data_IF_582620198324
#
_entry.id   IF_582620198324
#
_cell.length_a   1.000
_cell.length_b   1.000
_cell.length_c   1.000
_cell.angle_alpha   90.00
_cell.angle_beta   90.00
_cell.angle_gamma   90.00
#
_symmetry.space_group_name_H-M   'P 1'
#
loop_
_entity.id
_entity.type
_entity.pdbx_description
1 polymer ?
#
# COMPACT_ATOMS: atom_id res chain seq x y z
N UNK A 1 -36.28 -27.97 8.34
CA UNK A 1 -35.08 -26.98 8.57
C UNK A 1 -33.78 -27.27 8.59
N UNK A 2 -32.84 -27.04 8.26
CA UNK A 2 -31.50 -27.57 8.44
C UNK A 2 -30.93 -26.03 8.65
N UNK A 3 -30.26 -27.15 10.71
CA UNK A 3 -29.31 -25.90 10.47
C UNK A 3 -28.12 -25.58 10.22
N UNK A 4 -27.51 -24.67 9.95
CA UNK A 4 -26.41 -24.82 9.21
C UNK A 4 -25.67 -24.50 10.49
N UNK A 5 -24.53 -25.18 10.78
CA UNK A 5 -23.45 -24.71 11.57
C UNK A 5 -22.77 -23.88 11.39
N UNK A 6 -22.40 -23.00 12.12
CA UNK A 6 -21.58 -21.82 11.52
C UNK A 6 -20.29 -21.48 12.69
N UNK A 7 -19.27 -21.31 12.50
CA UNK A 7 -18.14 -20.97 13.31
C UNK A 7 -17.44 -19.89 13.10
N UNK A 8 -17.18 -18.71 13.81
CA UNK A 8 -16.18 -17.73 13.65
C UNK A 8 -14.79 -18.24 13.62
N UNK A 9 -14.04 -17.57 12.72
CA UNK A 9 -12.14 -18.44 12.88
C UNK A 9 -11.96 -17.32 12.16
N UNK A 10 -10.46 -17.22 12.98
CA UNK A 10 -9.22 -15.89 12.30
C UNK A 10 -8.68 -16.32 11.22
N UNK A 11 -8.44 -15.72 10.05
CA UNK A 11 -7.21 -16.11 8.97
C UNK A 11 -6.08 -15.80 9.34
N UNK A 12 -5.01 -16.99 9.74
CA UNK A 12 -3.98 -16.80 9.58
C UNK A 12 -2.76 -16.03 8.46
N UNK A 13 -3.33 -15.27 7.92
CA UNK A 13 -2.80 -14.35 6.83
C UNK A 13 -2.77 -12.62 7.57
N UNK A 14 -3.61 -12.52 7.65
CA UNK A 14 -4.81 -11.18 8.05
C UNK A 14 -5.02 -11.20 9.22
N UNK A 15 -5.32 -11.92 10.06
CA UNK A 15 -6.20 -11.53 11.53
C UNK A 15 -7.20 -11.27 11.28
N UNK A 16 -8.07 -11.44 10.64
CA UNK A 16 -10.07 -11.24 10.07
C UNK A 16 -10.58 -12.71 10.27
N UNK A 17 -11.56 -11.96 10.98
CA UNK A 17 -12.26 -13.23 11.44
C UNK A 17 -13.64 -13.49 10.44
N UNK A 18 -14.16 -14.50 10.05
CA UNK A 18 -15.17 -14.92 9.03
C UNK A 18 -15.85 -15.59 9.64
N UNK A 19 -17.23 -15.98 9.94
CA UNK A 19 -18.35 -16.66 10.07
C UNK A 19 -18.09 -17.75 8.83
N UNK A 20 -18.06 -19.41 9.10
CA UNK A 20 -17.96 -20.02 8.47
C UNK A 20 -18.96 -21.11 8.85
N UNK A 21 -18.93 -22.23 7.94
CA UNK A 21 -19.44 -23.52 7.97
C UNK A 21 -18.08 -24.22 7.92
N UNK A 22 -17.97 -26.09 9.14
CA UNK A 22 -17.14 -26.40 9.00
C UNK A 22 -16.92 -27.16 8.52
N UNK A 23 -17.52 -27.25 7.07
CA UNK A 23 -17.30 -28.07 5.99
C UNK A 23 -16.25 -27.06 4.90
N UNK A 24 -16.95 -25.80 4.76
CA UNK A 24 -16.01 -24.93 4.19
C UNK A 24 -14.33 -24.86 4.62
N UNK A 25 -14.35 -24.51 6.15
CA UNK A 25 -13.11 -24.31 6.68
C UNK A 25 -12.22 -25.65 6.37
N UNK A 26 -13.09 -27.33 6.45
CA UNK A 26 -12.06 -28.11 6.16
C UNK A 26 -11.71 -28.02 4.62
N UNK A 27 -12.08 -27.66 3.87
CA UNK A 27 -11.96 -27.62 2.56
C UNK A 27 -10.75 -26.59 2.17
N UNK A 28 -11.01 -25.28 3.21
CA UNK A 28 -10.07 -24.64 2.36
C UNK A 28 -8.43 -24.96 3.17
N UNK A 29 -8.61 -25.01 4.49
CA UNK A 29 -7.20 -25.99 5.31
C UNK A 29 -6.72 -26.86 4.09
N UNK A 30 -7.69 -27.79 3.51
CA UNK A 30 -6.91 -28.92 2.62
C UNK A 30 -6.68 -28.08 0.96
N UNK A 31 -6.61 -27.21 0.55
CA UNK A 31 -6.10 -26.46 -0.01
C UNK A 31 -4.60 -26.06 0.47
N UNK A 32 -5.29 -25.03 1.10
CA UNK A 32 -4.01 -24.08 1.71
C UNK A 32 -3.17 -24.51 2.67
N UNK A 33 -2.45 -25.62 2.26
CA UNK A 33 -1.57 -26.24 3.45
C UNK A 33 -1.99 -26.59 4.73
N UNK A 34 -2.83 -26.90 5.01
CA UNK A 34 -3.42 -26.90 6.47
C UNK A 34 -4.00 -25.75 7.04
N UNK A 35 -3.74 -24.26 6.70
CA UNK A 35 -4.17 -23.60 6.32
C UNK A 35 -5.89 -22.47 6.70
N UNK A 36 -6.09 -21.98 7.33
CA UNK A 36 -7.61 -20.95 7.29
C UNK A 36 -6.83 -19.91 6.51
N UNK A 37 -7.65 -19.59 5.43
CA UNK A 37 -7.57 -18.09 4.87
C UNK A 37 -8.83 -18.02 4.43
N UNK A 38 -8.30 -16.32 4.54
CA UNK A 38 -10.03 -15.66 4.38
C UNK A 38 -10.61 -15.47 2.71
N UNK A 39 -11.58 -15.41 2.49
CA UNK A 39 -12.05 -15.10 0.74
C UNK A 39 -11.04 -14.14 0.53
N UNK A 40 -10.70 -13.00 0.78
CA UNK A 40 -9.58 -12.00 0.13
C UNK A 40 -8.43 -12.72 -0.10
N UNK A 41 -8.04 -13.32 0.98
CA UNK A 41 -6.60 -13.86 0.65
C UNK A 41 -6.31 -14.97 0.04
N UNK A 42 -7.55 -15.66 0.11
CA UNK A 42 -7.68 -16.94 -1.00
C UNK A 42 -7.00 -16.40 -2.35
N UNK A 43 -7.60 -15.23 -2.96
CA UNK A 43 -7.60 -15.15 -4.26
C UNK A 43 -6.76 -14.38 -4.55
N UNK A 44 -6.28 -13.50 -3.38
CA UNK A 44 -4.61 -12.64 -3.24
C UNK A 44 -4.02 -14.36 -3.96
N UNK A 45 -4.04 -15.16 -3.26
CA UNK A 45 -2.76 -16.06 -3.17
C UNK A 45 -2.63 -16.78 -4.64
N UNK A 46 -4.12 -17.05 -5.20
CA UNK A 46 -4.61 -17.66 -6.09
C UNK A 46 -3.89 -17.28 -7.36
N UNK A 47 -4.05 -16.18 -7.45
CA UNK A 47 -3.29 -14.34 -8.20
C UNK A 47 -2.19 -14.77 -8.33
N UNK A 48 -1.55 -14.76 -6.98
CA UNK A 48 0.06 -15.14 -7.04
C UNK A 48 0.56 -16.40 -7.43
N UNK A 49 -0.21 -17.47 -7.37
CA UNK A 49 0.27 -18.48 -8.45
C UNK A 49 0.06 -18.38 -9.57
N UNK A 50 -1.18 -17.54 -10.23
CA UNK A 50 -1.64 -17.23 -11.35
C UNK A 50 -0.18 -16.76 -12.08
N UNK A 51 0.03 -15.57 -11.72
CA UNK A 51 0.82 -14.64 -12.01
C UNK A 51 2.36 -15.20 -12.42
N UNK A 52 3.04 -16.18 -11.05
CA UNK A 52 4.04 -16.77 -11.33
C UNK A 52 3.55 -18.28 -11.41
N UNK A 53 3.47 -18.85 -12.54
CA UNK A 53 3.69 -20.38 -11.97
C UNK A 53 4.30 -21.60 -11.86
N UNK A 54 5.73 -20.75 -11.62
CA UNK A 54 7.13 -21.32 -11.33
C UNK A 54 7.25 -21.56 -9.36
N UNK A 55 6.02 -20.54 -9.07
CA UNK A 55 6.01 -20.69 -7.54
C UNK A 55 5.47 -21.65 -7.27
N UNK A 56 5.35 -22.31 -6.28
CA UNK A 56 4.32 -23.46 -5.70
C UNK A 56 3.15 -22.71 -4.37
N UNK A 57 2.01 -23.23 -4.22
CA UNK A 57 1.31 -22.69 -3.76
C UNK A 57 2.05 -22.18 -2.24
N UNK A 58 2.37 -23.33 -1.45
CA UNK A 58 2.80 -23.28 -0.62
C UNK A 58 3.76 -21.88 -0.41
N UNK A 59 4.53 -21.50 -1.33
CA UNK A 59 5.45 -20.09 -1.64
C UNK A 59 4.64 -19.17 -1.68
N UNK A 60 3.82 -19.29 -2.42
CA UNK A 60 2.77 -18.21 -2.67
C UNK A 60 1.99 -18.13 -1.22
N UNK A 61 1.42 -19.11 -0.89
CA UNK A 61 0.95 -18.38 0.85
C UNK A 61 1.70 -17.77 1.44
N UNK A 62 2.96 -18.67 2.06
CA UNK A 62 4.56 -17.73 2.76
C UNK A 62 4.76 -16.73 2.31
N UNK A 63 4.73 -15.99 1.02
CA UNK A 63 4.81 -15.32 0.80
C UNK A 63 3.80 -14.00 0.90
N UNK A 64 3.11 -14.48 0.85
CA UNK A 64 1.45 -13.89 1.24
C UNK A 64 1.19 -13.52 2.72
N UNK A 65 1.63 -14.20 3.40
CA UNK A 65 1.47 -14.56 5.16
C UNK A 65 2.35 -13.23 5.26
N UNK A 66 3.87 -13.22 4.99
CA UNK A 66 4.98 -12.22 5.40
C UNK A 66 4.44 -10.90 5.15
N UNK A 67 3.60 -10.69 3.54
CA UNK A 67 3.30 -9.56 3.17
C UNK A 67 1.92 -8.69 4.18
N UNK A 68 1.21 -9.47 4.78
CA UNK A 68 0.29 -9.45 5.78
C UNK A 68 0.74 -9.39 7.07
N UNK A 69 1.51 -9.89 7.38
CA UNK A 69 2.19 -9.28 8.94
C UNK A 69 3.13 -8.15 8.56
N UNK A 70 3.40 -7.94 7.67
CA UNK A 70 4.34 -6.24 7.80
C UNK A 70 3.37 -5.46 7.35
N UNK A 71 1.88 -5.35 6.45
CA UNK A 71 1.01 -4.90 6.94
C UNK A 71 0.25 -4.19 8.10
N UNK A 72 0.11 -5.34 8.52
CA UNK A 72 -0.40 -5.59 9.90
C UNK A 72 0.36 -5.23 10.90
N UNK A 73 2.02 -5.20 10.95
CA UNK A 73 2.64 -4.53 12.05
C UNK A 73 3.09 -3.26 11.60
N UNK A 74 2.64 -2.60 10.47
CA UNK A 74 3.00 -0.92 9.79
C UNK A 74 2.03 -0.13 9.74
N UNK A 75 0.69 -0.87 9.01
CA UNK A 75 -0.17 0.04 8.47
C UNK A 75 -1.55 0.06 9.57
N UNK A 76 -1.77 -1.64 10.30
CA UNK A 76 -2.68 -1.52 10.85
C UNK A 76 -2.62 -1.45 12.37
N UNK A 77 -1.65 -1.21 12.56
CA UNK A 77 -1.39 -1.22 14.25
C UNK A 77 -0.85 0.60 14.51
N UNK A 78 -0.22 1.38 13.51
CA UNK A 78 0.10 2.75 13.85
C UNK A 78 -0.10 3.14 12.00
N UNK A 79 -1.57 3.80 11.45
CA UNK A 79 -1.71 4.39 10.14
C UNK A 79 -1.32 5.63 10.36
N UNK A 80 -0.96 6.42 11.10
CA UNK A 80 -0.47 7.84 11.55
C UNK A 80 0.82 7.62 11.17
N UNK A 81 1.33 6.91 11.95
CA UNK A 81 2.95 6.81 11.60
C UNK A 81 3.38 6.21 9.86
N UNK A 82 2.76 4.86 9.45
CA UNK A 82 3.13 4.62 8.17
C UNK A 82 2.83 5.78 7.32
N UNK A 83 1.33 6.48 7.67
CA UNK A 83 0.98 7.83 6.27
C UNK A 83 2.87 8.63 6.61
N UNK A 84 2.66 9.09 7.80
CA UNK A 84 3.83 10.23 8.27
C UNK A 84 5.42 9.44 7.30
N UNK A 85 5.47 8.20 7.73
CA UNK A 85 6.71 7.70 7.16
C UNK A 85 6.99 7.58 5.25
N UNK A 86 5.90 6.90 4.87
CA UNK A 86 5.21 7.31 3.35
C UNK A 86 5.97 8.46 3.23
N UNK A 87 5.16 9.63 3.72
CA UNK A 87 5.21 10.89 3.33
C UNK A 87 6.53 11.87 3.28
N UNK A 88 7.32 11.16 4.39
CA UNK A 88 8.95 11.49 4.51
C UNK A 88 9.29 10.21 3.30
N UNK A 89 9.14 9.44 2.95
CA UNK A 89 10.06 8.49 1.89
C UNK A 89 9.56 8.98 0.61
N UNK A 90 8.69 10.00 0.33
CA UNK A 90 8.26 10.42 -1.01
C UNK A 90 9.19 11.83 -0.87
N UNK A 91 9.33 12.79 0.39
CA UNK A 91 10.13 13.97 0.37
C UNK A 91 11.68 13.39 0.39
N UNK A 92 12.26 12.23 0.92
CA UNK A 92 13.37 12.32 0.44
C UNK A 92 13.82 11.77 -1.05
N UNK A 93 12.91 10.79 -1.02
CA UNK A 93 13.13 10.19 -3.37
C UNK A 93 13.11 12.07 -3.65
N UNK A 94 12.58 12.89 -3.43
CA UNK A 94 12.21 14.01 -4.45
C UNK A 94 13.32 14.97 -4.06
N UNK A 95 14.07 14.98 -2.73
CA UNK A 95 15.12 15.66 -2.44
C UNK A 95 16.78 14.58 -3.41
N UNK A 96 16.51 13.13 -3.13
CA UNK A 96 17.80 12.91 -4.27
C UNK A 96 17.42 13.23 -5.08
N UNK A 97 16.31 13.26 -6.23
CA UNK A 97 16.00 13.23 -7.41
C UNK A 97 16.41 14.53 -7.67
N UNK A 98 16.84 16.06 -6.67
CA UNK A 98 17.08 17.16 -7.09
C UNK A 98 18.62 17.41 -7.09
N UNK A 99 19.18 16.77 -6.12
CA UNK A 99 20.63 16.26 -6.07
C UNK A 99 21.71 15.41 -7.29
N UNK A 100 20.50 14.47 -7.26
CA UNK A 100 21.26 13.90 -8.82
C UNK A 100 21.02 15.09 -10.09
N UNK A 101 20.33 15.62 -10.43
CA UNK A 101 20.31 16.76 -11.17
C UNK A 101 20.80 17.71 -10.93
N UNK A 102 21.17 17.92 -10.05
CA UNK A 102 22.21 19.32 -10.03
C UNK A 102 23.81 18.43 -10.05
N UNK A 103 23.95 17.27 -9.98
CA UNK A 103 25.40 16.76 -10.81
C UNK A 103 25.84 16.09 -11.68
N UNK A 104 24.60 15.85 -12.44
CA UNK A 104 24.52 16.31 -14.05
C UNK A 104 23.86 17.67 -14.61
N UNK A 105 24.71 18.73 -13.83
CA UNK A 105 24.20 20.11 -14.23
C UNK A 105 25.88 20.50 -15.00
N UNK A 106 26.57 20.11 -15.16
CA UNK A 106 27.52 20.56 -16.05
C UNK A 106 26.99 20.53 -17.76
N UNK A 107 26.79 21.45 -18.38
CA UNK A 107 26.04 22.20 -19.44
C UNK A 107 26.86 21.29 -20.21
N UNK A 108 25.87 19.95 -20.69
CA UNK A 108 26.28 19.34 -21.67
C UNK A 108 25.44 20.19 -23.25
N UNK A 109 26.12 20.30 -24.22
CA UNK A 109 25.76 21.36 -25.27
C UNK A 109 24.59 20.50 -26.02
N UNK A 110 23.92 20.57 -26.67
CA UNK A 110 22.15 20.49 -27.13
C UNK A 110 22.23 19.38 -28.58
N UNK A 111 23.74 18.42 -28.59
CA UNK A 111 24.18 17.86 -30.17
C UNK A 111 24.53 16.61 -29.69
N UNK A 112 23.99 16.23 -27.83
CA UNK A 112 24.22 14.97 -27.87
C UNK A 112 22.75 14.41 -27.12
N UNK A 113 21.98 14.38 -26.73
CA UNK A 113 20.80 14.68 -25.78
C UNK A 113 20.17 13.28 -26.63
N UNK A 114 20.20 13.10 -28.07
CA UNK A 114 18.86 12.02 -28.34
C UNK A 114 20.03 10.38 -28.52
N UNK A 115 21.43 10.38 -28.11
CA UNK A 115 21.84 9.14 -27.90
C UNK A 115 21.44 8.81 -26.58
N UNK A 116 21.23 9.26 -25.78
CA UNK A 116 20.46 7.96 -24.54
C UNK A 116 19.40 7.80 -24.38
N UNK A 117 17.89 7.54 -25.40
CA UNK A 117 16.87 7.43 -24.69
C UNK A 117 16.40 8.24 -23.78
N UNK A 118 16.87 9.61 -22.91
CA UNK A 118 16.30 9.89 -22.05
C UNK A 118 14.53 10.35 -22.27
N UNK A 119 13.47 9.75 -22.09
CA UNK A 119 12.21 10.40 -21.98
C UNK A 119 12.52 11.69 -21.65
N UNK A 120 11.55 12.83 -22.39
CA UNK A 120 11.69 14.25 -21.79
C UNK A 120 10.53 14.15 -20.64
N UNK A 121 10.62 14.35 -19.35
CA UNK A 121 9.11 14.55 -18.58
C UNK A 121 8.90 15.79 -17.95
N UNK A 122 8.11 16.50 -18.99
CA UNK A 122 8.08 17.80 -18.45
C UNK A 122 6.51 18.04 -17.92
N UNK A 123 6.49 16.94 -17.56
CA UNK A 123 4.57 16.75 -16.94
C UNK A 123 4.91 16.22 -15.66
N UNK A 124 5.64 16.75 -14.72
CA UNK A 124 5.12 16.04 -13.33
C UNK A 124 4.51 17.15 -12.14
N UNK A 125 3.25 17.05 -12.60
CA UNK A 125 2.86 18.45 -11.48
C UNK A 125 3.23 18.33 -10.47
N UNK A 126 3.53 20.22 -9.58
CA UNK A 126 4.08 20.41 -8.73
C UNK A 126 3.36 19.28 -7.59
N UNK A 127 4.25 19.27 -6.45
CA UNK A 127 3.56 18.20 -5.51
C UNK A 127 2.39 18.94 -4.78
N UNK A 128 2.22 20.15 -4.75
CA UNK A 128 1.21 21.34 -3.77
C UNK A 128 0.32 20.79 -4.60
N UNK A 129 0.03 20.58 -6.34
CA UNK A 129 -1.58 20.53 -6.76
C UNK A 129 -1.89 19.39 -6.70
N UNK A 130 -0.89 17.95 -6.63
CA UNK A 130 -1.92 16.88 -6.60
C UNK A 130 -2.28 16.51 -5.36
N UNK A 131 -1.44 17.03 -4.77
CA UNK A 131 -2.21 17.24 -2.87
C UNK A 131 -3.04 17.59 -2.83
N UNK A 132 -3.62 18.77 -3.13
CA UNK A 132 -4.97 19.37 -2.72
C UNK A 132 -6.19 18.57 -3.59
N UNK A 133 -5.88 17.89 -5.25
CA UNK A 133 -7.03 17.27 -5.84
C UNK A 133 -6.64 15.73 -5.13
N UNK A 134 -5.81 15.10 -4.86
CA UNK A 134 -6.24 13.80 -3.84
C UNK A 134 -6.32 14.10 -2.16
N UNK A 135 -6.36 14.88 -1.72
CA UNK A 135 -6.78 15.30 -0.24
C UNK A 135 -8.50 15.19 -0.29
N UNK A 136 -8.73 16.42 -1.48
CA UNK A 136 -10.21 16.18 -1.41
C UNK A 136 -10.81 14.76 -1.43
N UNK A 137 -10.30 13.81 -2.28
CA UNK A 137 -11.12 12.36 -2.29
C UNK A 137 -10.99 11.61 -1.16
N UNK A 138 -9.72 11.64 -0.74
CA UNK A 138 -9.91 11.22 0.35
C UNK A 138 -10.71 11.60 1.74
N UNK A 139 -10.56 12.92 1.52
CA UNK A 139 -11.78 13.52 2.90
C UNK A 139 -13.11 13.07 2.33
N UNK A 140 -13.61 12.81 1.60
CA UNK A 140 -15.13 12.43 0.77
C UNK A 140 -15.27 11.08 1.44
N UNK A 141 -14.28 10.14 1.71
CA UNK A 141 -13.58 8.81 1.50
C UNK A 141 -13.88 8.74 3.35
N UNK A 142 -13.59 9.10 3.87
CA UNK A 142 -13.39 9.06 5.78
C UNK A 142 -14.12 9.70 6.26
N UNK A 143 -15.27 10.13 6.26
CA UNK A 143 -16.15 10.90 6.79
C UNK A 143 -16.97 10.29 7.67
N UNK A 144 -16.66 9.66 7.98
CA UNK A 144 -17.45 8.85 9.13
C UNK A 144 -16.50 7.75 10.32
N UNK A 145 -15.40 8.42 10.24
CA UNK A 145 -14.34 7.70 10.86
C UNK A 145 -13.78 8.35 12.01
N UNK A 146 -13.48 7.94 13.09
CA UNK A 146 -13.17 8.81 14.53
C UNK A 146 -12.20 9.06 14.74
N UNK A 147 -11.20 9.23 13.06
CA UNK A 147 -9.78 9.76 13.22
C UNK A 147 -9.84 10.88 12.47
N UNK A 148 -11.08 12.07 12.67
CA UNK A 148 -10.94 13.24 11.72
C UNK A 148 -9.75 14.05 12.50
N UNK A 149 -9.66 14.25 14.05
CA UNK A 149 -8.59 14.85 14.76
C UNK A 149 -7.45 14.73 14.09
N UNK A 150 -7.19 13.84 13.88
CA UNK A 150 -5.71 13.77 13.45
C UNK A 150 -5.60 13.99 12.22
N UNK A 151 -6.22 13.43 11.43
CA UNK A 151 -6.28 13.99 9.84
C UNK A 151 -6.11 15.71 9.50
N UNK A 152 -6.86 16.68 10.67
CA UNK A 152 -7.05 18.26 10.46
C UNK A 152 -5.29 18.53 11.50
N UNK A 153 -4.79 17.80 12.15
CA UNK A 153 -3.32 18.40 12.59
C UNK A 153 -2.43 17.85 11.64
N UNK A 154 -2.19 16.89 10.56
CA UNK A 154 -1.47 16.25 9.63
C UNK A 154 -1.93 17.42 8.33
N UNK A 155 -3.16 18.14 8.36
CA UNK A 155 -3.11 19.38 7.37
C UNK A 155 -2.84 20.63 7.76
N UNK A 156 -2.86 21.31 8.88
CA UNK A 156 -1.87 21.81 9.43
C UNK A 156 -0.43 22.00 9.62
N UNK A 157 -0.24 20.80 9.49
CA UNK A 157 1.41 20.47 9.82
C UNK A 157 1.95 20.80 8.43
N UNK A 158 0.97 20.57 7.39
CA UNK A 158 1.58 20.33 5.79
C UNK A 158 1.68 21.92 5.64
N UNK A 159 0.05 22.63 6.11
CA UNK A 159 0.35 23.81 5.43
C UNK A 159 0.93 24.84 6.10
N UNK A 160 1.74 24.58 7.46
CA UNK A 160 2.71 25.56 7.82
C UNK A 160 4.19 25.18 7.39
N UNK A 161 3.98 24.15 6.93
CA UNK A 161 5.92 23.53 6.79
C UNK A 161 6.09 24.40 4.66
N UNK A 162 4.58 24.46 4.35
CA UNK A 162 4.34 24.40 3.28
C UNK A 162 4.74 26.33 2.92
N UNK A 163 3.98 27.21 4.23
CA UNK A 163 4.30 28.84 4.65
C UNK A 163 5.01 28.99 5.10
N UNK A 164 6.50 28.36 5.74
CA UNK A 164 7.76 27.98 6.12
C UNK A 164 8.84 28.57 4.98
N UNK A 165 8.00 28.21 3.11
CA UNK A 165 9.10 28.19 2.19
C UNK A 165 8.26 29.09 1.21
N UNK A 166 7.40 30.39 1.71
CA UNK A 166 7.36 31.30 0.78
C UNK A 166 7.30 32.68 1.93
#
# INVERSE_FOLDING_TARGET
MVEIEEEMIECECCGMSEECTPKYISRVKAFFCGKWVCGLCSEAVKEQVRKNPAASLQEALESHMALCMKFHRTIRANPKLSFASSMRDIAKRSSQRRTSNSFFGVKMEESQAAALGLISRSTVPRFSETFASCWGAYELQTKDCHVWKFVGDVKQFMNTALSARY
#
